data_IF_120094759833
#
_entry.id   IF_120094759833
#
_cell.length_a   1.000
_cell.length_b   1.000
_cell.length_c   1.000
_cell.angle_alpha   90.00
_cell.angle_beta   90.00
_cell.angle_gamma   90.00
#
_symmetry.space_group_name_H-M   'P 1'
#
loop_
_entity.id
_entity.type
_entity.pdbx_description
1 polymer ?
#
# COMPACT_ATOMS: atom_id res chain seq x y z
N UNK A 1 13.86 20.32 2.38
CA UNK A 1 14.15 18.46 2.74
C UNK A 1 14.16 17.55 1.59
N UNK A 2 14.83 16.53 1.54
CA UNK A 2 14.68 15.77 0.22
C UNK A 2 14.33 14.41 1.01
N UNK A 3 13.40 14.13 0.57
CA UNK A 3 12.87 12.22 0.76
C UNK A 3 14.24 11.32 0.30
N UNK A 4 14.53 10.15 1.36
CA UNK A 4 15.00 9.36 0.25
C UNK A 4 14.30 8.19 -0.05
N UNK A 5 13.90 8.23 -1.62
CA UNK A 5 12.80 7.54 -2.40
C UNK A 5 12.74 6.19 -1.80
N UNK A 6 14.24 5.55 -1.79
CA UNK A 6 14.02 3.91 -1.29
C UNK A 6 13.19 3.81 -0.16
N UNK A 7 13.78 4.63 0.87
CA UNK A 7 13.35 4.27 2.09
C UNK A 7 12.23 4.68 2.55
N UNK A 8 11.72 5.85 1.71
CA UNK A 8 10.38 5.86 1.64
C UNK A 8 9.20 4.83 1.16
N UNK A 9 9.63 5.02 0.05
CA UNK A 9 8.66 3.31 -0.85
C UNK A 9 8.65 2.31 -0.07
N UNK A 10 9.84 1.76 0.96
CA UNK A 10 9.75 0.84 1.35
C UNK A 10 8.90 0.74 2.75
N UNK A 11 8.77 1.56 3.46
CA UNK A 11 7.93 2.32 3.84
C UNK A 11 6.69 2.13 3.85
N UNK A 12 6.25 2.81 3.04
CA UNK A 12 4.63 2.77 2.55
C UNK A 12 4.57 1.77 1.79
N UNK A 13 5.03 0.77 1.34
CA UNK A 13 4.95 -0.61 0.76
C UNK A 13 4.63 -1.56 2.41
N UNK A 14 5.53 -1.66 3.42
CA UNK A 14 5.15 -2.30 4.74
C UNK A 14 3.74 -1.32 5.13
N UNK A 15 3.64 -0.20 5.40
CA UNK A 15 2.31 0.46 6.23
C UNK A 15 0.92 -0.19 4.82
N UNK A 16 1.03 -0.22 4.37
CA UNK A 16 -0.02 -0.38 2.96
C UNK A 16 -0.12 -2.00 2.97
N UNK A 17 0.63 -2.63 2.88
CA UNK A 17 0.56 -4.23 2.77
C UNK A 17 0.07 -4.51 4.48
N UNK A 18 0.57 -4.47 5.35
CA UNK A 18 -0.02 -4.56 6.88
C UNK A 18 -0.84 -3.98 6.76
N UNK A 19 -1.43 -3.16 6.27
CA UNK A 19 -3.46 -2.85 6.49
C UNK A 19 -3.72 -3.58 5.81
N UNK A 20 -3.49 -3.89 4.43
CA UNK A 20 -4.61 -4.73 3.70
C UNK A 20 -4.65 -6.24 4.44
N UNK A 21 -3.76 -6.87 5.16
CA UNK A 21 -3.56 -7.95 5.54
C UNK A 21 -4.19 -7.40 7.06
N UNK A 22 -4.19 -6.62 7.89
CA UNK A 22 -5.01 -6.57 8.65
C UNK A 22 -6.83 -6.44 7.85
N UNK A 23 -6.83 -5.75 7.04
CA UNK A 23 -8.44 -5.17 6.83
C UNK A 23 -9.21 -6.41 5.82
N UNK A 24 -8.36 -7.64 5.74
CA UNK A 24 -8.93 -9.10 5.33
C UNK A 24 -9.09 -9.74 6.49
N UNK A 25 -8.98 -9.55 7.85
CA UNK A 25 -8.67 -10.20 8.65
C UNK A 25 -10.14 -9.54 9.94
N UNK A 26 -9.95 -7.93 9.69
CA UNK A 26 -11.30 -7.53 9.72
C UNK A 26 -12.49 -8.26 8.97
N UNK A 27 -12.33 -8.18 7.41
CA UNK A 27 -13.49 -9.14 6.76
C UNK A 27 -14.22 -9.85 7.19
N UNK A 28 -13.01 -10.94 7.60
CA UNK A 28 -13.03 -12.32 8.17
C UNK A 28 -14.26 -12.18 8.98
N UNK A 29 -13.79 -11.56 10.67
CA UNK A 29 -14.39 -11.24 11.69
C UNK A 29 -15.68 -10.81 11.44
N UNK A 30 -15.62 -9.76 10.94
CA UNK A 30 -17.57 -9.39 10.38
C UNK A 30 -18.32 -9.86 9.70
N UNK A 31 -17.69 -10.79 8.43
CA UNK A 31 -18.99 -11.54 7.62
C UNK A 31 -18.31 -13.09 7.53
N UNK A 32 -17.04 -13.18 7.85
CA UNK A 32 -16.60 -14.76 7.87
C UNK A 32 -15.89 -15.00 6.89
N UNK A 33 -15.18 -16.22 6.66
CA UNK A 33 -14.45 -16.91 5.44
C UNK A 33 -15.55 -16.67 4.38
N UNK A 34 -14.55 -16.18 3.45
CA UNK A 34 -15.54 -15.96 1.57
C UNK A 34 -14.51 -16.56 0.83
N UNK A 35 -14.56 -17.42 0.07
CA UNK A 35 -13.42 -17.82 -1.22
C UNK A 35 -14.19 -17.27 -2.38
N UNK A 36 -15.06 -16.30 -2.05
CA UNK A 36 -15.96 -15.75 -3.62
C UNK A 36 -14.96 -14.62 -4.17
N UNK A 37 -15.38 -14.81 -5.66
CA UNK A 37 -14.71 -13.92 -6.49
C UNK A 37 -15.41 -12.66 -6.23
N UNK A 38 -14.28 -12.04 -5.02
CA UNK A 38 -14.66 -10.31 -4.65
C UNK A 38 -14.48 -9.18 -6.08
N UNK A 39 -15.16 -8.06 -6.26
CA UNK A 39 -14.33 -7.04 -7.18
C UNK A 39 -12.88 -6.48 -7.05
N UNK A 40 -12.38 -7.00 -5.26
CA UNK A 40 -10.73 -6.77 -4.96
C UNK A 40 -10.00 -7.66 -6.17
N UNK A 41 -10.88 -9.12 -5.61
CA UNK A 41 -10.12 -9.84 -6.11
C UNK A 41 -9.76 -10.28 -7.68
N UNK A 42 -10.74 -9.80 -8.50
CA UNK A 42 -11.01 -9.65 -9.87
C UNK A 42 -9.13 -8.57 -10.61
N UNK A 43 -9.36 -7.81 -9.54
CA UNK A 43 -7.90 -6.74 -9.50
C UNK A 43 -6.67 -7.42 -9.23
N UNK A 44 -6.91 -8.04 -7.81
CA UNK A 44 -6.06 -8.58 -7.09
C UNK A 44 -5.84 -10.40 -7.32
N UNK A 45 -5.40 -10.75 -8.12
CA UNK A 45 -5.65 -12.42 -8.33
C UNK A 45 -4.95 -12.86 -7.06
N UNK A 46 -5.68 -14.24 -7.17
CA UNK A 46 -5.32 -14.69 -6.29
C UNK A 46 -6.08 -14.56 -4.84
N UNK A 47 -6.54 -13.11 -4.44
CA UNK A 47 -7.21 -11.96 -3.23
C UNK A 47 -8.54 -12.90 -2.99
N UNK A 48 -8.51 -13.65 -1.86
CA UNK A 48 -9.97 -14.34 -1.08
C UNK A 48 -10.37 -13.66 0.30
N UNK A 49 -11.55 -13.43 0.95
CA UNK A 49 -11.58 -13.05 2.37
C UNK A 49 -11.24 -14.20 2.91
N UNK A 50 -10.15 -14.41 3.11
CA UNK A 50 -9.48 -16.10 4.00
C UNK A 50 -8.56 -15.64 4.13
N UNK A 51 -7.72 -16.53 5.51
CA UNK A 51 -6.29 -16.02 6.13
C UNK A 51 -4.98 -16.83 4.87
N UNK A 52 -4.95 -17.20 4.03
CA UNK A 52 -4.33 -17.29 3.19
C UNK A 52 -4.45 -16.09 2.45
N UNK A 53 -5.41 -15.61 1.81
CA UNK A 53 -6.12 -14.41 0.84
C UNK A 53 -5.35 -13.26 1.47
N UNK A 54 -5.67 -13.71 2.63
CA UNK A 54 -4.98 -12.03 3.57
C UNK A 54 -3.03 -11.93 3.66
N UNK A 55 -2.74 -13.15 3.26
CA UNK A 55 -1.26 -13.22 2.92
C UNK A 55 -1.07 -12.56 1.56
N UNK A 56 -1.89 -12.78 0.36
CA UNK A 56 -1.77 -12.72 -1.21
C UNK A 56 -2.11 -10.77 -0.80
N UNK A 57 -2.84 -10.60 0.15
CA UNK A 57 -3.34 -9.23 0.00
C UNK A 57 -2.33 -8.07 0.62
N UNK A 58 -1.10 -8.92 1.98
CA UNK A 58 -0.30 -8.12 2.29
C UNK A 58 0.74 -8.07 1.04
N UNK A 59 1.16 -9.54 -0.06
CA UNK A 59 1.95 -9.07 -1.39
C UNK A 59 1.80 -8.21 -1.92
N UNK A 60 0.09 -7.97 -2.84
CA UNK A 60 -0.38 -6.48 -3.40
C UNK A 60 -0.41 -5.41 -2.82
N UNK A 61 -0.73 -5.38 -1.58
CA UNK A 61 -0.69 -3.89 -0.90
C UNK A 61 0.50 -3.42 -0.55
N UNK A 62 1.82 -4.18 -0.22
CA UNK A 62 3.29 -3.91 -0.37
C UNK A 62 4.10 -3.55 -1.58
N UNK A 63 3.33 -4.49 -2.74
CA UNK A 63 3.97 -3.29 -4.31
C UNK A 63 3.02 -2.12 -4.43
N UNK A 64 1.88 -2.28 -3.85
CA UNK A 64 0.90 -1.47 -4.37
C UNK A 64 1.57 -0.04 -3.99
N UNK A 65 1.68 0.28 -2.10
CA UNK A 65 2.31 0.82 -1.55
C UNK A 65 3.66 1.60 -1.53
N UNK A 66 4.60 0.18 -1.89
CA UNK A 66 5.82 0.37 -2.95
C UNK A 66 5.79 1.28 -4.14
N UNK A 67 5.10 1.12 -4.87
CA UNK A 67 4.91 2.02 -6.07
C UNK A 67 4.59 3.32 -5.91
N UNK A 68 3.58 3.73 -5.28
CA UNK A 68 2.88 4.79 -4.70
C UNK A 68 3.88 5.55 -3.98
N UNK A 69 4.17 4.69 -2.96
CA UNK A 69 5.37 5.21 -2.01
C UNK A 69 6.43 6.13 -3.18
N UNK A 70 7.20 5.43 -3.63
CA UNK A 70 8.46 5.45 -4.98
C UNK A 70 7.61 7.03 -5.77
N UNK A 71 6.92 7.09 -6.01
CA UNK A 71 5.85 7.79 -6.98
C UNK A 71 5.65 9.08 -6.40
N UNK A 72 5.60 9.14 -4.72
CA UNK A 72 5.22 9.97 -3.90
C UNK A 72 6.30 11.09 -3.51
N UNK A 73 7.55 10.07 -3.26
CA UNK A 73 9.07 10.19 -3.01
C UNK A 73 9.64 11.32 -4.04
N UNK A 74 9.64 10.60 -5.31
CA UNK A 74 10.15 11.36 -6.33
C UNK A 74 9.00 12.80 -7.09
N UNK A 75 7.85 12.74 -6.95
CA UNK A 75 7.10 14.15 -7.14
C UNK A 75 7.49 15.10 -6.03
N UNK A 76 7.65 14.55 -4.69
CA UNK A 76 7.81 15.59 -3.53
C UNK A 76 9.26 16.08 -3.94
N UNK A 77 10.09 15.58 -4.09
CA UNK A 77 11.47 15.58 -4.35
C UNK A 77 11.49 16.58 -5.36
N UNK A 78 10.78 16.34 -6.45
CA UNK A 78 10.50 17.47 -7.68
C UNK A 78 10.01 18.79 -7.72
N UNK A 79 9.26 19.01 -6.30
CA UNK A 79 8.22 20.11 -6.35
C UNK A 79 8.81 20.33 -4.89
N UNK A 80 9.29 20.37 -3.68
CA UNK A 80 10.03 20.77 -3.10
C UNK A 80 10.91 21.94 -2.83
N UNK A 81 11.68 22.10 -3.64
CA UNK A 81 12.95 22.95 -4.38
C UNK A 81 11.93 24.25 -5.04
N UNK A 82 10.46 24.20 -5.52
CA UNK A 82 10.02 25.27 -5.92
C UNK A 82 8.89 25.74 -5.03
N UNK A 83 8.86 25.24 -3.80
CA UNK A 83 8.08 25.69 -2.91
C UNK A 83 8.86 26.45 -1.70
N UNK A 84 10.07 26.47 -1.94
CA UNK A 84 11.00 26.89 -1.07
C UNK A 84 11.48 28.27 -1.25
N UNK A 85 10.39 29.16 -0.31
CA UNK A 85 10.62 30.84 -0.14
C UNK A 85 12.51 31.14 -0.20
N UNK A 86 12.78 32.07 -1.04
CA UNK A 86 13.77 32.40 -0.54
C UNK A 86 13.97 33.63 0.71
N UNK A 87 14.29 33.06 1.71
CA UNK A 87 14.39 33.99 3.19
C UNK A 87 15.42 34.94 2.59
N UNK A 88 15.20 36.15 2.05
CA UNK A 88 16.46 36.74 1.89
C UNK A 88 17.26 37.13 3.09
#
# INVERSE_FOLDING_TARGET
MKLNTKAFALAAGFVWGINWFFLTWFMIIMDGISYEMTIIGRMYRGFTVSPFGSLVALLWGFLDGFLIGLLVAWIYNKLAPRFQKKEK
#
